data_IF_470350079525
#
_entry.id   IF_470350079525
#
_cell.length_a   1.000
_cell.length_b   1.000
_cell.length_c   1.000
_cell.angle_alpha   90.00
_cell.angle_beta   90.00
_cell.angle_gamma   90.00
#
_symmetry.space_group_name_H-M   'P 1'
#
loop_
_entity.id
_entity.type
_entity.pdbx_description
1 polymer ?
#
# COMPACT_ATOMS: atom_id res chain seq x y z
N UNK A 1 0.54 -10.76 -11.72
CA UNK A 1 -0.33 -10.56 -11.62
C UNK A 1 -0.82 -9.92 -13.18
N UNK A 2 -1.93 -10.27 -13.83
CA UNK A 2 -1.94 -9.45 -15.13
C UNK A 2 -3.38 -7.87 -15.05
N UNK A 3 -4.28 -8.40 -14.37
CA UNK A 3 -4.94 -7.79 -14.51
C UNK A 3 -5.16 -6.85 -12.83
N UNK A 4 -5.83 -5.70 -12.41
CA UNK A 4 -6.49 -5.36 -11.21
C UNK A 4 -7.22 -6.27 -10.50
N UNK A 5 -6.86 -6.22 -9.21
CA UNK A 5 -7.41 -7.57 -8.30
C UNK A 5 -8.02 -6.21 -7.05
N UNK A 6 -9.03 -6.93 -6.55
CA UNK A 6 -9.44 -6.33 -5.19
C UNK A 6 -9.90 -6.59 -3.92
N UNK A 7 -10.16 -6.28 -2.81
CA UNK A 7 -9.95 -7.45 -1.76
C UNK A 7 -10.04 -6.83 -0.49
N UNK A 8 -9.44 -7.63 0.79
CA UNK A 8 -9.31 -6.80 2.07
C UNK A 8 -7.60 -7.09 2.13
N UNK A 9 -6.88 -6.20 2.76
CA UNK A 9 -5.30 -5.80 3.69
C UNK A 9 -5.55 -6.03 5.01
N UNK A 10 -4.73 -7.25 5.43
CA UNK A 10 -5.07 -7.22 6.92
C UNK A 10 -3.31 -7.21 7.24
N UNK A 11 -2.88 -6.58 8.46
CA UNK A 11 -1.40 -7.40 9.12
C UNK A 11 -1.59 -8.41 9.85
N UNK A 12 -0.41 -8.89 10.47
CA UNK A 12 -0.48 -10.21 11.51
C UNK A 12 -0.84 -10.02 12.83
N UNK A 13 -1.34 -8.95 13.08
CA UNK A 13 -2.41 -8.84 14.49
C UNK A 13 -3.44 -8.65 14.32
N UNK A 14 -4.08 -9.48 12.69
CA UNK A 14 -5.56 -9.08 12.64
C UNK A 14 -6.09 -8.01 12.31
N UNK A 15 -5.14 -6.93 12.39
CA UNK A 15 -6.00 -5.54 11.82
C UNK A 15 -6.15 -4.83 10.66
N UNK A 16 -7.26 -5.14 10.06
CA UNK A 16 -7.90 -4.78 8.78
C UNK A 16 -7.44 -3.27 8.47
N UNK A 17 -7.24 -2.99 7.36
CA UNK A 17 -7.24 -1.93 6.81
C UNK A 17 -8.48 -1.46 6.60
N UNK A 18 -8.62 0.08 7.13
CA UNK A 18 -10.10 0.94 7.58
C UNK A 18 -9.68 2.48 6.85
N UNK A 19 -10.92 3.03 6.46
CA UNK A 19 -10.86 4.50 6.00
C UNK A 19 -11.34 5.11 6.67
N UNK A 20 -10.50 6.32 8.00
CA UNK A 20 -11.22 7.36 8.72
C UNK A 20 -11.12 8.28 7.95
N UNK A 21 -11.88 8.78 7.62
CA UNK A 21 -12.53 10.53 7.16
C UNK A 21 -11.56 10.17 5.68
N UNK A 22 -10.10 10.76 5.73
CA UNK A 22 -8.78 10.72 4.50
C UNK A 22 -7.79 10.18 4.77
N UNK A 23 -7.84 8.98 6.16
CA UNK A 23 -6.26 8.79 6.52
C UNK A 23 -6.93 7.12 6.50
N UNK A 24 -6.14 6.39 6.19
CA UNK A 24 -6.09 4.87 6.22
C UNK A 24 -5.10 4.53 7.63
N UNK A 25 -6.42 3.95 8.32
CA UNK A 25 -5.75 3.46 9.65
C UNK A 25 -5.92 1.62 9.65
N UNK A 26 -5.12 1.27 10.84
CA UNK A 26 -5.11 -0.25 11.04
C UNK A 26 -5.95 -0.70 12.15
N UNK A 27 -6.96 -1.54 11.90
CA UNK A 27 -8.04 -1.64 12.94
C UNK A 27 -8.92 -2.95 13.47
N UNK A 28 -8.77 -3.97 14.55
CA UNK A 28 -8.66 -4.96 14.68
C UNK A 28 -10.15 -5.54 13.90
N UNK A 29 -9.72 -7.03 13.18
CA UNK A 29 -11.07 -7.30 12.53
C UNK A 29 -12.46 -8.09 13.60
N UNK A 30 -13.04 -7.10 13.30
CA UNK A 30 -14.20 -7.65 14.32
C UNK A 30 -15.74 -7.32 14.28
N UNK A 31 -16.82 -7.71 14.47
CA UNK A 31 -18.03 -7.07 14.57
C UNK A 31 -18.10 -5.74 14.39
N UNK A 32 -18.46 -5.70 12.83
CA UNK A 32 -19.02 -4.21 12.65
C UNK A 32 -17.99 -3.28 12.43
N UNK A 33 -16.57 -3.53 11.51
CA UNK A 33 -15.81 -3.05 11.41
C UNK A 33 -16.18 -3.74 9.67
N UNK A 34 -16.52 -2.70 8.57
CA UNK A 34 -15.74 -3.19 7.42
C UNK A 34 -15.15 -2.86 6.75
N UNK A 35 -13.80 -3.52 6.13
CA UNK A 35 -12.79 -2.97 5.92
C UNK A 35 -13.33 -2.32 4.75
N UNK A 36 -11.91 -1.06 3.92
CA UNK A 36 -11.96 -0.65 2.81
C UNK A 36 -11.58 -2.01 1.63
N UNK A 37 -12.09 -1.96 0.61
CA UNK A 37 -11.55 -2.51 -0.49
C UNK A 37 -10.72 -1.75 -1.03
N UNK A 38 -9.71 -2.73 -1.19
CA UNK A 38 -8.18 -2.69 -1.47
C UNK A 38 -7.89 -2.50 -3.54
N UNK A 39 -7.42 -2.18 -4.08
CA UNK A 39 -7.03 -2.38 -5.49
C UNK A 39 -6.07 -2.38 -5.43
N UNK A 40 -5.04 -3.74 -5.82
CA UNK A 40 -3.59 -4.10 -6.67
C UNK A 40 -4.04 -3.93 -7.76
N UNK A 41 -3.29 -3.43 -8.50
CA UNK A 41 -2.85 -2.91 -10.15
C UNK A 41 -1.63 -3.62 -10.56
N UNK A 42 -1.38 -3.81 -11.90
CA UNK A 42 0.01 -3.96 -11.61
C UNK A 42 0.06 -3.07 -12.75
N UNK A 43 1.99 -2.48 -12.39
CA UNK A 43 2.01 -1.45 -13.49
C UNK A 43 2.76 -1.64 -14.82
N UNK A 44 1.97 -1.68 -16.15
CA UNK A 44 2.10 -2.43 -17.17
C UNK A 44 3.42 -2.11 -17.73
N UNK A 45 3.86 -0.81 -17.87
CA UNK A 45 5.06 0.08 -18.26
C UNK A 45 6.38 0.47 -17.47
N UNK A 46 6.80 -0.73 -16.47
CA UNK A 46 8.03 -0.82 -15.22
C UNK A 46 8.96 -0.21 -16.04
N UNK A 47 9.14 0.59 -17.31
CA UNK A 47 10.50 0.84 -17.37
C UNK A 47 11.55 0.55 -17.22
N UNK A 48 12.34 1.61 -17.22
CA UNK A 48 13.61 1.41 -15.78
C UNK A 48 13.90 1.17 -14.74
N UNK A 49 12.57 0.67 -13.94
CA UNK A 49 12.37 0.57 -12.72
C UNK A 49 13.18 -0.76 -12.23
N UNK A 50 14.04 -0.89 -10.90
CA UNK A 50 14.92 -1.70 -10.64
C UNK A 50 13.89 -3.03 -10.71
N UNK A 51 14.79 -4.23 -11.37
CA UNK A 51 14.33 -5.44 -11.60
C UNK A 51 14.09 -6.56 -10.63
N UNK A 52 14.77 -6.64 -9.40
CA UNK A 52 14.99 -7.78 -8.34
C UNK A 52 14.76 -7.17 -7.15
N UNK A 53 13.66 -6.27 -6.88
CA UNK A 53 12.78 -5.49 -5.92
C UNK A 53 11.69 -6.05 -5.50
N UNK A 54 11.13 -6.33 -5.99
CA UNK A 54 9.82 -7.18 -6.88
C UNK A 54 8.68 -6.68 -7.78
N UNK A 55 7.78 -6.91 -7.97
CA UNK A 55 6.63 -6.36 -8.50
C UNK A 55 6.37 -5.16 -8.34
N UNK A 56 6.73 -4.34 -9.46
CA UNK A 56 6.27 -2.95 -9.22
C UNK A 56 4.54 -2.63 -9.53
N UNK A 57 3.86 -2.30 -8.73
CA UNK A 57 2.20 -2.53 -8.74
C UNK A 57 1.35 -0.75 -7.92
N UNK A 58 0.84 -0.23 -8.30
CA UNK A 58 -0.54 1.05 -7.81
C UNK A 58 -1.36 0.20 -6.71
N UNK A 59 -1.54 0.80 -5.58
CA UNK A 59 -2.44 0.56 -4.36
C UNK A 59 -3.11 1.19 -4.11
N UNK A 60 -4.50 0.76 -4.10
CA UNK A 60 -5.58 2.35 -3.90
C UNK A 60 -6.58 1.37 -2.91
N UNK A 61 -7.43 2.17 -2.63
CA UNK A 61 -9.07 2.17 -2.45
C UNK A 61 -10.10 2.46 -3.33
N UNK A 62 -11.31 1.47 -2.89
CA UNK A 62 -12.33 2.43 -3.71
C UNK A 62 -13.11 2.59 -2.47
N UNK A 63 -14.30 3.49 -3.03
CA UNK A 63 -15.28 3.93 -2.49
C UNK A 63 -14.97 5.15 -1.42
N UNK A 64 -14.30 6.55 -1.35
CA UNK A 64 -14.07 6.36 -2.74
C UNK A 64 -12.38 5.91 -3.58
N UNK A 65 -12.40 6.49 -4.73
CA UNK A 65 -11.28 5.52 -5.73
C UNK A 65 -9.97 6.84 -5.55
N UNK A 66 -9.39 6.22 -4.67
CA UNK A 66 -7.69 6.77 -4.22
C UNK A 66 -6.93 6.01 -4.08
N UNK A 67 -5.85 6.50 -4.70
CA UNK A 67 -4.36 6.02 -4.87
C UNK A 67 -3.27 6.19 -3.79
N UNK A 68 -2.85 5.18 -3.02
CA UNK A 68 -1.64 5.66 -2.01
C UNK A 68 -0.52 6.41 -2.68
N UNK A 69 -0.12 7.17 -2.12
CA UNK A 69 1.00 8.17 -3.03
C UNK A 69 2.13 8.70 -1.67
N UNK A 70 3.09 8.18 -1.93
CA UNK A 70 4.71 8.57 -1.01
C UNK A 70 4.95 9.93 -1.82
N UNK A 71 4.81 10.76 -0.57
CA UNK A 71 5.11 12.29 -0.49
C UNK A 71 6.37 12.60 0.07
N UNK A 72 7.78 13.14 0.30
CA UNK A 72 8.11 14.30 1.36
C UNK A 72 7.83 15.48 1.64
N UNK A 73 7.27 14.83 3.17
CA UNK A 73 6.88 16.37 4.02
C UNK A 73 8.19 16.31 5.24
N UNK A 74 8.67 17.62 4.61
CA UNK A 74 9.76 18.09 5.75
C UNK A 74 11.04 17.19 5.52
N UNK A 75 11.37 16.46 4.69
CA UNK A 75 12.48 16.01 5.19
C UNK A 75 12.29 14.01 4.92
N UNK A 76 11.01 13.77 5.15
CA UNK A 76 10.33 12.68 5.63
C UNK A 76 9.69 12.05 4.69
N UNK A 77 9.32 10.69 4.00
CA UNK A 77 8.86 10.13 3.57
C UNK A 77 6.95 9.72 4.28
N UNK A 78 6.23 10.30 3.70
CA UNK A 78 5.15 10.12 4.44
C UNK A 78 3.90 9.44 3.20
N UNK A 79 3.44 8.89 3.62
CA UNK A 79 2.05 7.72 2.86
C UNK A 79 1.17 9.06 2.91
N UNK A 80 0.40 8.96 1.53
CA UNK A 80 -1.27 9.77 1.47
C UNK A 80 -2.21 8.99 0.59
N UNK A 81 -3.40 9.48 0.96
CA UNK A 81 -3.90 9.11 -0.01
C UNK A 81 -4.19 10.34 -1.46
N UNK A 82 -4.14 10.00 -2.69
CA UNK A 82 -4.70 10.79 -3.67
C UNK A 82 -5.06 10.32 -4.63
N UNK A 83 -6.19 11.08 -5.51
CA UNK A 83 -6.57 10.77 -6.76
C UNK A 83 -5.29 11.08 -8.06
N UNK A 84 -5.13 10.07 -8.72
CA UNK A 84 -3.55 10.32 -9.54
C UNK A 84 -4.52 11.40 -10.43
N UNK A 85 -3.96 12.37 -11.03
CA UNK A 85 -4.11 13.44 -12.21
C UNK A 85 -3.46 12.64 -13.39
N UNK A 86 -4.91 12.39 -14.26
CA UNK A 86 -4.87 11.46 -15.23
C UNK A 86 -4.11 11.81 -16.59
N UNK A 87 -3.42 13.27 -16.58
CA UNK A 87 -3.30 13.37 -17.54
C UNK A 87 -1.63 13.21 -18.40
N UNK A 88 -0.71 12.47 -17.48
CA UNK A 88 0.05 11.83 -17.66
C UNK A 88 0.92 10.36 -17.48
N UNK A 89 -0.31 9.56 -18.37
CA UNK A 89 -0.07 8.13 -17.92
C UNK A 89 1.16 7.37 -18.54
N UNK A 90 1.85 8.13 -19.75
CA UNK A 90 2.94 7.61 -20.47
C UNK A 90 4.19 7.47 -19.61
N UNK A 91 4.64 7.58 -18.64
CA UNK A 91 5.68 6.93 -17.97
C UNK A 91 5.53 6.39 -16.29
N UNK A 92 5.69 5.53 -15.90
CA UNK A 92 5.14 5.21 -14.23
C UNK A 92 5.57 6.20 -13.22
N UNK A 93 4.61 6.61 -12.70
CA UNK A 93 4.18 7.49 -11.91
C UNK A 93 5.01 6.86 -10.54
N UNK A 94 6.09 6.64 -10.44
CA UNK A 94 7.31 6.61 -8.90
C UNK A 94 6.49 6.83 -7.72
N UNK A 95 6.09 7.86 -7.24
CA UNK A 95 5.41 8.23 -6.31
C UNK A 95 4.06 7.24 -5.73
N UNK A 96 3.16 7.13 -6.85
CA UNK A 96 2.33 5.89 -6.32
C UNK A 96 2.46 4.47 -6.95
N UNK A 97 3.50 4.18 -6.59
CA UNK A 97 4.05 3.00 -7.02
C UNK A 97 4.93 2.25 -5.86
N UNK A 98 4.84 0.85 -5.83
CA UNK A 98 5.18 0.36 -4.57
C UNK A 98 6.11 -1.12 -5.30
N UNK A 99 7.04 -1.66 -4.96
CA UNK A 99 7.51 -2.73 -4.92
C UNK A 99 6.74 -3.92 -4.03
N UNK A 100 5.95 -4.93 -4.49
CA UNK A 100 5.51 -6.07 -4.22
C UNK A 100 5.93 -6.95 -4.36
N UNK A 101 6.83 -7.36 -2.76
CA UNK A 101 7.19 -9.02 -2.90
C UNK A 101 6.39 -9.49 -2.01
N UNK A 102 5.90 -11.11 -2.52
CA UNK A 102 5.18 -11.86 -1.69
C UNK A 102 6.24 -13.00 -1.12
N UNK A 103 6.30 -13.00 0.07
CA UNK A 103 6.86 -14.64 0.68
C UNK A 103 6.02 -15.30 1.47
N UNK A 104 5.83 -16.68 1.17
CA UNK A 104 4.61 -17.54 1.52
C UNK A 104 3.15 -16.69 1.02
N UNK A 105 2.55 -16.64 2.43
CA UNK A 105 1.59 -15.91 2.47
C UNK A 105 1.53 -14.75 3.08
N UNK A 106 2.66 -13.93 3.15
CA UNK A 106 2.83 -12.50 3.73
C UNK A 106 2.86 -11.47 2.08
N UNK A 107 2.53 -10.33 2.24
CA UNK A 107 3.22 -9.69 1.17
C UNK A 107 3.70 -8.44 1.81
N UNK A 108 5.00 -7.69 1.28
CA UNK A 108 5.32 -6.45 1.60
C UNK A 108 5.49 -5.12 0.47
N UNK A 109 5.43 -4.05 1.03
CA UNK A 109 5.03 -2.83 -0.41
C UNK A 109 6.58 -1.97 0.24
N UNK A 110 7.54 -2.36 -0.62
CA UNK A 110 8.63 -0.93 -0.43
C UNK A 110 8.14 0.30 -1.33
N UNK A 111 8.46 1.54 -0.98
CA UNK A 111 8.16 2.38 -2.22
C UNK A 111 8.96 2.47 -3.07
N UNK A 112 8.69 2.90 -4.59
CA UNK A 112 9.39 3.00 -5.36
C UNK A 112 10.07 4.69 -5.95
N UNK A 113 9.25 5.22 -4.59
CA UNK A 113 9.77 6.75 -4.93
C UNK A 113 10.95 6.98 -3.75
N UNK A 114 10.73 6.00 -2.86
CA UNK A 114 11.63 6.13 -1.58
C UNK A 114 12.22 5.10 -0.99
N UNK A 115 13.18 4.11 -1.68
CA UNK A 115 13.96 3.10 -1.17
C UNK A 115 14.38 2.97 -0.05
N UNK A 116 13.91 1.89 0.53
CA UNK A 116 14.00 1.09 1.73
C UNK A 116 13.16 1.33 3.19
N UNK A 117 12.25 2.19 2.28
CA UNK A 117 10.73 2.82 2.84
C UNK A 117 9.29 1.82 2.92
N UNK A 118 9.25 1.32 3.89
CA UNK A 118 7.90 0.01 3.40
C UNK A 118 6.76 0.75 3.63
N UNK A 119 5.74 0.52 3.47
CA UNK A 119 4.16 0.12 4.14
C UNK A 119 3.90 -0.64 5.50
N UNK A 120 3.41 0.22 7.18
CA UNK A 120 3.68 -0.53 7.45
C UNK A 120 2.56 0.23 8.51
N UNK A 121 2.13 -0.87 9.49
CA UNK A 121 0.79 -0.65 10.52
C UNK A 121 1.36 -0.87 11.88
N UNK A 122 1.36 -0.24 13.06
CA UNK A 122 1.83 -0.40 14.51
C UNK A 122 0.39 -0.54 15.06
N UNK A 123 0.34 0.30 16.38
CA UNK A 123 -1.06 0.16 17.29
C UNK A 123 -2.64 0.44 16.85
N UNK A 124 -3.27 -0.74 17.26
CA UNK A 124 -4.97 0.02 17.04
C UNK A 124 -4.93 1.07 16.84
N UNK A 125 -6.12 1.41 15.55
CA UNK A 125 -6.50 3.05 15.61
C UNK A 125 -5.33 3.56 15.16
N UNK A 126 -4.36 4.04 14.66
CA UNK A 126 -2.77 4.21 14.50
C UNK A 126 -3.38 4.31 12.67
N UNK A 127 -2.52 5.39 12.13
CA UNK A 127 -2.67 5.57 10.34
C UNK A 127 -1.71 4.51 9.92
N UNK A 128 -1.75 3.86 8.47
CA UNK A 128 -1.11 3.18 7.70
C UNK A 128 0.05 4.46 7.22
N UNK A 129 1.14 4.07 7.77
CA UNK A 129 2.75 4.62 7.16
C UNK A 129 3.82 4.55 6.20
N UNK A 130 4.69 4.97 6.14
CA UNK A 130 6.07 4.79 5.62
C UNK A 130 7.14 4.25 6.69
N UNK A 131 8.05 3.64 7.03
CA UNK A 131 8.91 3.31 7.70
C UNK A 131 10.46 2.72 7.07
N UNK A 132 11.12 3.03 7.54
CA UNK A 132 12.91 2.59 7.17
C UNK A 132 13.16 1.75 8.38
N UNK A 133 12.49 1.44 9.42
CA UNK A 133 12.68 0.99 10.59
C UNK A 133 12.06 -0.51 10.45
N UNK A 134 13.07 -1.37 9.58
CA UNK A 134 12.09 -2.74 9.99
C UNK A 134 12.39 -3.45 11.38
N UNK A 135 12.31 -3.03 12.58
CA UNK A 135 12.05 -3.66 13.90
C UNK A 135 11.36 -4.18 14.21
N UNK A 136 10.55 -4.91 15.61
CA UNK A 136 9.47 -5.43 15.88
C UNK A 136 8.62 -4.26 16.51
N UNK A 137 9.03 -3.07 16.42
CA UNK A 137 7.39 -2.27 16.52
C UNK A 137 6.34 -1.85 15.55
N UNK A 138 6.86 -2.41 14.46
CA UNK A 138 6.09 -1.96 13.20
C UNK A 138 6.00 -3.57 12.65
N UNK A 139 4.66 -3.53 11.71
CA UNK A 139 4.36 -4.63 10.83
C UNK A 139 4.19 -3.82 9.38
N UNK A 140 5.67 -4.85 9.10
CA UNK A 140 5.28 -4.60 7.36
C UNK A 140 5.29 -5.43 6.29
N UNK A 141 4.71 -6.68 7.16
CA UNK A 141 3.94 -8.03 6.80
C UNK A 141 2.34 -8.31 6.71
N UNK A 142 1.97 -7.99 5.73
CA UNK A 142 0.68 -8.12 5.43
C UNK A 142 -0.29 -9.12 4.30
N UNK A 143 -1.20 -9.54 4.74
CA UNK A 143 -1.89 -10.91 4.30
C UNK A 143 -3.05 -9.72 3.29
N UNK A 144 -3.19 -10.51 2.53
CA UNK A 144 -4.34 -9.92 1.32
C UNK A 144 -5.62 -11.42 1.02
N UNK A 145 -6.52 -11.04 1.14
CA UNK A 145 -7.97 -11.79 0.56
C UNK A 145 -8.47 -10.69 -0.61
N UNK A 146 -7.52 -11.16 -2.19
CA UNK A 146 -8.19 -10.83 -3.19
C UNK A 146 -9.16 -11.70 -3.63
N UNK A 147 -9.88 -11.18 -4.62
CA UNK A 147 -10.74 -11.70 -5.17
C UNK A 147 -10.83 -12.21 -6.46
N UNK A 148 -11.28 -13.14 -6.76
CA UNK A 148 -10.35 -13.76 -7.88
C UNK A 148 -11.57 -13.56 -9.31
#
# INVERSE_FOLDING_TARGET
MEKPRIGEVFDLNQQVWFLQGQTLVAVPWSNGVTPVTVTVAPCKNPGSLEKDKGIPIYLGIQNPEMWLHCEDVGGQPKLQLKTPDLCNQAKPMKPFLFYHVQTDINSTFESVAFPSWFIASSKRGQPIFLTSDLGRMYSTAFRMNLRI
#
